data_IF_285856372833
#
_entry.id   IF_285856372833
#
_cell.length_a   1.000
_cell.length_b   1.000
_cell.length_c   1.000
_cell.angle_alpha   90.00
_cell.angle_beta   90.00
_cell.angle_gamma   90.00
#
_symmetry.space_group_name_H-M   'P 1'
#
loop_
_entity.id
_entity.type
_entity.pdbx_description
1 polymer ?
#
# COMPACT_ATOMS: atom_id res chain seq x y z
N UNK A 1 22.41 14.07 -4.75
CA UNK A 1 21.01 13.78 -4.98
C UNK A 1 21.02 12.50 -6.08
N UNK A 2 20.48 11.53 -5.17
CA UNK A 2 20.59 10.11 -6.24
C UNK A 2 18.61 9.86 -7.06
N UNK A 3 18.55 9.70 -8.06
CA UNK A 3 17.14 9.92 -8.60
C UNK A 3 16.70 8.39 -9.35
N UNK A 4 15.30 8.27 -8.97
CA UNK A 4 14.61 6.77 -8.87
C UNK A 4 13.45 7.09 -10.26
N UNK A 5 14.31 6.02 -10.89
CA UNK A 5 12.95 5.62 -12.03
C UNK A 5 11.45 5.14 -11.82
N UNK A 6 10.38 5.90 -11.97
CA UNK A 6 9.30 5.35 -11.87
C UNK A 6 8.56 4.31 -12.56
N UNK A 7 7.79 3.72 -12.46
CA UNK A 7 6.74 2.53 -13.58
C UNK A 7 7.00 3.68 -14.67
N UNK A 8 5.80 4.91 -14.79
CA UNK A 8 5.84 5.59 -16.12
C UNK A 8 7.28 6.14 -16.48
N UNK A 9 8.55 5.85 -16.01
CA UNK A 9 10.03 6.15 -16.65
C UNK A 9 10.42 7.40 -16.52
N UNK A 10 9.27 8.00 -16.03
CA UNK A 10 9.91 9.43 -15.38
C UNK A 10 10.91 9.46 -14.11
N UNK A 11 11.74 10.11 -13.86
CA UNK A 11 12.69 10.28 -13.27
C UNK A 11 12.37 11.53 -12.00
N UNK A 12 12.99 11.26 -10.63
CA UNK A 12 11.92 11.92 -9.38
C UNK A 12 13.76 11.40 -8.47
N UNK A 13 13.53 12.63 -7.71
CA UNK A 13 14.59 12.63 -6.23
C UNK A 13 13.91 11.39 -5.48
N UNK A 14 15.39 10.89 -4.85
CA UNK A 14 15.24 10.10 -3.70
C UNK A 14 14.82 10.65 -2.53
N UNK A 15 13.45 10.05 -1.93
CA UNK A 15 13.25 11.02 -0.82
C UNK A 15 12.83 9.87 0.04
N UNK A 16 14.17 10.02 1.14
CA UNK A 16 13.94 8.87 2.00
C UNK A 16 13.38 8.97 2.99
N UNK A 17 12.35 10.06 3.33
CA UNK A 17 11.34 9.99 3.77
C UNK A 17 9.85 9.59 3.25
N UNK A 18 9.63 9.30 2.25
CA UNK A 18 8.83 8.85 1.72
C UNK A 18 9.13 7.19 1.62
N UNK A 19 10.10 6.73 1.96
CA UNK A 19 10.58 5.15 1.94
C UNK A 19 9.80 5.31 3.43
N UNK A 20 11.03 5.59 4.69
CA UNK A 20 10.24 5.68 5.76
C UNK A 20 8.74 5.47 6.10
N UNK A 21 8.05 6.34 5.50
CA UNK A 21 6.96 6.34 6.17
C UNK A 21 5.83 4.75 5.09
N UNK A 22 6.65 4.39 3.81
CA UNK A 22 6.06 3.49 3.00
C UNK A 22 6.15 1.80 4.12
N UNK A 23 7.64 1.83 5.10
CA UNK A 23 7.95 0.94 5.63
C UNK A 23 7.31 1.21 7.35
N UNK A 24 6.99 2.20 7.31
CA UNK A 24 5.45 2.74 8.75
C UNK A 24 4.28 1.62 8.32
N UNK A 25 3.99 2.57 7.26
CA UNK A 25 2.83 1.91 6.83
C UNK A 25 2.71 0.56 6.69
N UNK A 26 3.58 -0.37 5.95
CA UNK A 26 3.28 -1.87 6.45
C UNK A 26 3.42 -2.63 8.02
N UNK A 27 3.63 -1.70 8.69
CA UNK A 27 3.83 -1.66 10.32
C UNK A 27 5.25 -1.87 11.34
N UNK A 28 6.07 -1.22 10.84
CA UNK A 28 7.07 -1.06 11.34
C UNK A 28 7.36 0.29 12.43
N UNK A 29 8.04 0.09 13.06
CA UNK A 29 7.85 1.23 14.14
C UNK A 29 8.94 2.28 13.63
N UNK A 30 8.83 3.40 14.11
CA UNK A 30 9.82 4.60 13.53
C UNK A 30 11.40 4.53 13.62
N UNK A 31 11.56 3.84 14.45
CA UNK A 31 13.01 3.69 14.43
C UNK A 31 13.35 2.33 13.58
N UNK A 32 12.62 1.19 13.65
CA UNK A 32 12.75 0.23 12.83
C UNK A 32 12.97 1.13 11.13
N UNK A 33 11.88 1.84 10.70
CA UNK A 33 11.70 2.32 9.84
C UNK A 33 12.39 3.44 9.07
N UNK A 34 13.96 4.41 10.23
CA UNK A 34 14.52 5.00 10.20
C UNK A 34 16.14 4.54 9.73
N UNK A 35 16.12 2.74 10.64
CA UNK A 35 17.68 2.28 10.60
C UNK A 35 17.27 1.35 9.00
N UNK A 36 16.36 0.46 8.72
CA UNK A 36 15.86 0.41 7.68
C UNK A 36 16.29 1.12 6.50
N UNK A 37 15.70 2.05 6.23
CA UNK A 37 16.05 2.87 5.38
C UNK A 37 16.87 3.53 4.97
N UNK A 38 17.93 3.76 6.06
CA UNK A 38 19.55 3.88 6.24
C UNK A 38 20.35 2.84 5.53
N UNK A 39 20.09 1.51 6.05
CA UNK A 39 20.95 0.47 5.14
C UNK A 39 20.81 0.58 3.96
N UNK A 40 19.75 0.87 3.17
CA UNK A 40 19.26 0.56 1.90
C UNK A 40 19.89 1.73 0.50
N UNK A 41 21.14 1.00 0.37
CA UNK A 41 21.92 1.66 -0.65
C UNK A 41 21.17 2.21 -2.18
N UNK A 42 20.66 3.16 -2.25
CA UNK A 42 19.71 3.79 -3.50
C UNK A 42 21.28 4.59 -4.85
N UNK A 43 20.94 3.61 -5.80
CA UNK A 43 21.89 3.99 -6.67
C UNK A 43 21.16 5.04 -8.24
N UNK A 44 21.74 5.99 -8.59
CA UNK A 44 21.28 6.76 -9.60
C UNK A 44 20.31 5.84 -10.48
N UNK A 45 19.04 6.28 -11.05
CA UNK A 45 18.75 5.13 -12.06
C UNK A 45 18.23 3.95 -11.37
N UNK A 46 18.04 3.43 -10.16
CA UNK A 46 17.29 2.31 -9.93
C UNK A 46 15.46 2.50 -10.03
N UNK A 47 14.73 1.67 -10.54
CA UNK A 47 13.88 1.88 -10.30
C UNK A 47 13.05 1.43 -8.79
N UNK A 48 11.87 2.38 -8.89
CA UNK A 48 10.80 2.16 -7.90
C UNK A 48 10.13 0.56 -7.64
N UNK A 49 10.45 -0.40 -8.44
CA UNK A 49 10.40 -1.57 -8.18
C UNK A 49 11.45 -2.62 -7.17
N UNK A 50 12.65 -1.96 -7.83
CA UNK A 50 13.92 -2.76 -7.60
C UNK A 50 13.90 -2.24 -5.94
N UNK A 51 13.93 -0.93 -6.18
CA UNK A 51 14.19 -0.30 -4.56
C UNK A 51 12.83 -0.84 -3.56
N UNK A 52 11.72 -0.99 -3.67
CA UNK A 52 10.38 -1.86 -3.33
C UNK A 52 10.95 -3.58 -3.08
N UNK A 53 11.67 -4.01 -3.99
CA UNK A 53 12.46 -5.73 -3.50
C UNK A 53 13.44 -5.70 -2.42
N UNK A 54 14.27 -4.86 -2.00
CA UNK A 54 15.56 -4.06 -1.60
C UNK A 54 14.94 -3.98 -0.16
N UNK A 55 13.83 -2.94 -0.30
CA UNK A 55 13.62 -2.80 0.88
C UNK A 55 12.78 -4.03 1.25
N UNK A 56 12.24 -4.66 0.75
CA UNK A 56 11.51 -5.80 1.48
C UNK A 56 12.81 -6.93 2.14
N UNK A 57 13.54 -7.22 1.40
CA UNK A 57 14.93 -8.17 1.87
C UNK A 57 15.41 -7.43 3.26
N UNK A 58 15.48 -6.17 3.33
CA UNK A 58 15.96 -5.63 4.30
C UNK A 58 14.85 -5.86 5.57
N UNK A 59 13.40 -5.51 5.18
CA UNK A 59 12.64 -5.68 6.20
C UNK A 59 12.53 -7.45 6.69
N UNK A 60 12.78 -8.03 5.63
CA UNK A 60 12.58 -9.37 6.16
C UNK A 60 13.54 -10.25 6.74
N UNK A 61 15.07 -9.52 7.06
CA UNK A 61 15.85 -9.75 8.00
C UNK A 61 15.60 -9.44 9.36
N UNK A 62 14.60 -7.91 9.64
CA UNK A 62 13.99 -7.90 10.97
C UNK A 62 13.13 -8.41 11.34
N UNK A 63 11.82 -8.63 10.28
CA UNK A 63 10.52 -9.61 11.30
C UNK A 63 10.18 -9.86 9.34
N UNK A 64 9.97 -11.26 9.16
CA UNK A 64 9.26 -11.90 8.02
C UNK A 64 8.00 -10.71 7.52
N UNK A 65 7.07 -11.18 8.10
CA UNK A 65 5.93 -10.76 8.52
C UNK A 65 5.75 -9.31 8.13
N UNK A 66 6.32 -7.81 8.49
CA UNK A 66 6.95 -6.77 7.61
C UNK A 66 7.09 -6.69 6.56
N UNK A 67 8.38 -7.35 6.02
CA UNK A 67 8.30 -7.92 4.19
C UNK A 67 7.23 -8.02 3.51
N UNK A 68 6.19 -8.97 3.94
CA UNK A 68 5.02 -9.78 3.51
C UNK A 68 4.26 -8.22 3.59
N UNK A 69 4.05 -7.68 4.67
CA UNK A 69 2.95 -6.48 5.09
C UNK A 69 3.48 -5.45 3.62
N UNK A 70 4.77 -5.31 3.77
CA UNK A 70 5.34 -4.26 3.01
C UNK A 70 4.97 -4.55 1.08
N UNK A 71 5.07 -5.93 0.92
CA UNK A 71 4.65 -6.03 -0.61
C UNK A 71 3.28 -6.50 -1.09
N UNK A 72 2.93 -6.71 0.05
CA UNK A 72 1.36 -6.82 -0.04
C UNK A 72 0.79 -5.16 -0.04
N UNK A 73 1.17 -4.10 0.63
CA UNK A 73 0.57 -2.70 0.49
C UNK A 73 0.70 -2.52 -1.56
N UNK A 74 -0.64 -1.81 -1.44
CA UNK A 74 -0.87 -1.38 -2.64
C UNK A 74 -1.68 0.49 -2.75
N UNK A 75 -0.89 1.23 -3.61
CA UNK A 75 -1.41 2.11 -3.60
C UNK A 75 -2.93 2.50 -4.63
N UNK A 76 -3.94 2.34 -4.00
CA UNK A 76 -5.34 2.31 -4.62
C UNK A 76 -6.08 3.88 -5.09
N UNK A 77 -6.89 3.87 -5.96
CA UNK A 77 -7.59 5.29 -5.84
C UNK A 77 -9.20 4.30 -5.57
N UNK A 78 -9.85 5.55 -4.44
CA UNK A 78 -10.72 5.32 -4.03
C UNK A 78 -11.82 5.74 -4.77
N UNK A 79 -13.29 4.59 -5.27
CA UNK A 79 -14.62 4.82 -5.64
C UNK A 79 -15.59 4.49 -4.88
N UNK A 80 -16.27 5.77 -4.32
CA UNK A 80 -17.37 5.87 -3.98
C UNK A 80 -18.89 4.88 -4.64
N UNK A 81 -18.95 3.89 -3.89
CA UNK A 81 -20.48 3.37 -3.95
C UNK A 81 -21.11 3.07 -2.94
N UNK A 82 -22.56 3.52 -3.43
CA UNK A 82 -23.73 3.08 -2.55
C UNK A 82 -23.72 1.29 -2.17
N UNK A 83 -23.01 0.29 -2.97
CA UNK A 83 -23.51 -1.08 -2.70
C UNK A 83 -22.42 -1.48 -2.12
N UNK A 84 -21.40 -1.08 -1.12
CA UNK A 84 -20.12 -1.49 -0.67
C UNK A 84 -20.78 -1.51 1.04
N UNK A 85 -21.19 -2.40 1.97
CA UNK A 85 -21.35 -2.05 3.27
C UNK A 85 -20.30 -1.62 4.11
N UNK A 86 -20.70 -0.66 5.11
CA UNK A 86 -19.58 0.01 5.67
C UNK A 86 -18.89 -1.19 6.73
N UNK A 87 -17.51 -0.71 6.48
CA UNK A 87 -16.50 -1.99 6.88
C UNK A 87 -16.21 -2.98 5.74
N UNK A 88 -16.70 -2.66 4.73
CA UNK A 88 -16.28 -3.59 3.72
C UNK A 88 -15.45 -2.75 2.88
N UNK A 89 -14.24 -3.52 1.78
CA UNK A 89 -13.71 -2.86 0.68
C UNK A 89 -13.87 -3.68 -0.56
N UNK A 90 -14.02 -3.08 -1.32
CA UNK A 90 -13.94 -4.03 -2.89
C UNK A 90 -13.28 -4.03 -3.55
N UNK A 91 -12.49 -4.77 -4.12
CA UNK A 91 -11.41 -4.46 -4.83
C UNK A 91 -11.63 -5.73 -6.19
N UNK A 92 -10.53 -5.13 -6.98
CA UNK A 92 -10.28 -6.16 -8.16
C UNK A 92 -10.17 -7.35 -8.34
N UNK A 93 -10.70 -8.73 -8.35
CA UNK A 93 -10.18 -10.30 -8.62
C UNK A 93 -8.91 -10.56 -8.93
N UNK A 94 -8.25 -9.83 -10.25
CA UNK A 94 -6.81 -9.71 -10.62
C UNK A 94 -5.94 -9.06 -9.31
N UNK A 95 -6.16 -8.15 -8.92
CA UNK A 95 -5.36 -7.79 -7.70
C UNK A 95 -5.02 -8.60 -6.41
N UNK A 96 -6.35 -9.31 -6.09
CA UNK A 96 -6.22 -10.27 -5.29
C UNK A 96 -5.45 -11.34 -5.27
N UNK A 97 -5.72 -11.63 -6.97
CA UNK A 97 -4.83 -13.26 -7.14
C UNK A 97 -3.41 -13.20 -7.31
N UNK A 98 -3.47 -11.52 -7.62
CA UNK A 98 -1.62 -11.32 -7.91
C UNK A 98 -1.31 -10.92 -6.63
N UNK A 99 -2.00 -10.68 -5.70
CA UNK A 99 -1.59 -10.54 -4.12
C UNK A 99 -1.10 -11.73 -3.14
N UNK A 100 -1.98 -12.76 -3.57
CA UNK A 100 -2.60 -13.97 -2.82
C UNK A 100 -3.49 -13.46 -1.95
N UNK A 101 -4.20 -12.51 -1.95
CA UNK A 101 -4.82 -11.98 -0.76
C UNK A 101 -6.39 -12.90 -0.88
N UNK A 102 -7.02 -13.15 -0.26
CA UNK A 102 -8.54 -13.94 -0.70
C UNK A 102 -9.85 -12.71 -0.33
N UNK A 103 -10.75 -12.89 -0.72
CA UNK A 103 -12.32 -12.51 -0.24
C UNK A 103 -12.21 -13.02 1.01
N UNK A 104 -13.01 -11.95 2.20
CA UNK A 104 -13.20 -12.00 3.29
C UNK A 104 -11.81 -11.57 4.12
N UNK A 105 -11.12 -11.65 3.77
CA UNK A 105 -9.84 -11.04 4.68
C UNK A 105 -9.70 -10.13 4.99
N UNK A 106 -8.81 -9.67 6.29
CA UNK A 106 -9.06 -8.14 6.24
C UNK A 106 -7.81 -7.62 5.68
N UNK A 107 -8.10 -6.37 5.64
CA UNK A 107 -7.07 -5.13 4.77
C UNK A 107 -6.93 -3.89 5.69
N UNK A 108 -5.72 -3.24 5.81
CA UNK A 108 -5.89 -1.84 6.52
C UNK A 108 -5.84 -0.63 5.34
N UNK A 109 -6.50 0.11 5.22
CA UNK A 109 -6.62 1.27 4.27
C UNK A 109 -6.23 2.33 5.88
N UNK A 110 -5.34 3.45 4.53
CA UNK A 110 -4.57 4.10 5.59
C UNK A 110 -4.81 5.38 4.59
N UNK A 111 -4.62 6.89 5.08
CA UNK A 111 -4.77 8.16 3.80
C UNK A 111 -4.34 9.45 4.94
N UNK A 112 -3.39 9.63 5.11
CA UNK A 112 -2.90 10.93 5.84
C UNK A 112 -2.74 10.03 7.19
N UNK A 113 -3.07 10.71 8.31
CA UNK A 113 -3.36 10.20 9.37
C UNK A 113 -4.61 9.05 10.03
N UNK A 114 -5.60 8.87 9.05
CA UNK A 114 -6.92 8.16 9.33
C UNK A 114 -6.18 6.60 8.40
N UNK A 115 -6.72 5.82 9.96
CA UNK A 115 -6.96 4.29 9.11
C UNK A 115 -8.29 3.98 9.44
N UNK A 116 -8.42 2.72 8.93
CA UNK A 116 -9.56 1.72 8.53
C UNK A 116 -9.85 0.57 8.68
N UNK A 117 -9.44 -0.76 9.37
CA UNK A 117 -9.53 -2.38 9.23
C UNK A 117 -11.17 -2.31 8.31
N UNK A 118 -11.02 -3.07 7.16
CA UNK A 118 -11.68 -3.02 6.74
C UNK A 118 -11.65 -5.06 6.30
N UNK A 119 -12.91 -5.46 5.69
CA UNK A 119 -12.72 -6.62 5.32
C UNK A 119 -12.89 -6.69 3.62
N UNK A 120 -11.97 -7.96 2.88
CA UNK A 120 -11.96 -7.50 1.47
C UNK A 120 -13.25 -8.08 0.79
N UNK A 121 -14.04 -7.44 -0.21
CA UNK A 121 -14.76 -8.27 -1.26
C UNK A 121 -14.30 -8.22 -2.68
N UNK A 122 -14.62 -9.21 -3.18
CA UNK A 122 -14.03 -9.42 -5.08
C UNK A 122 -15.31 -8.00 -5.84
N UNK A 123 -14.74 -7.17 -6.30
CA UNK A 123 -15.44 -6.32 -7.10
C UNK A 123 -15.55 -7.49 -8.65
N UNK A 124 -16.81 -7.05 -9.27
CA UNK A 124 -17.10 -7.62 -10.21
C UNK A 124 -16.57 -7.19 -11.59
N UNK A 125 -16.98 -5.54 -11.46
CA UNK A 125 -16.74 -4.80 -12.18
C UNK A 125 -15.78 -3.43 -11.82
N UNK A 126 -14.46 -3.26 -12.66
CA UNK A 126 -14.47 -2.03 -12.36
C UNK A 126 -12.46 -1.75 -12.30
N UNK A 127 -11.90 -0.92 -12.46
CA UNK A 127 -10.29 -0.84 -13.11
C UNK A 127 -9.72 -1.53 -11.27
N UNK A 128 -8.36 -2.50 -12.32
CA UNK A 128 -7.27 -2.95 -11.40
C UNK A 128 -6.80 -2.37 -9.89
N UNK A 129 -7.22 -0.82 -10.54
CA UNK A 129 -6.08 -0.19 -9.40
C UNK A 129 -7.28 0.74 -8.86
N UNK A 130 -8.81 0.46 -8.65
CA UNK A 130 -9.78 0.94 -7.96
C UNK A 130 -10.38 0.31 -6.44
N UNK A 131 -10.70 0.76 -5.56
CA UNK A 131 -10.77 0.33 -4.39
C UNK A 131 -12.22 1.19 -3.72
N UNK A 132 -12.90 -0.17 -3.88
CA UNK A 132 -14.74 0.83 -3.74
C UNK A 132 -14.99 0.68 -2.50
N UNK A 133 -15.29 1.63 -2.02
CA UNK A 133 -15.85 1.97 -0.41
C UNK A 133 -17.26 2.62 -0.43
N UNK A 134 -17.69 2.64 0.97
CA UNK A 134 -19.03 3.65 1.01
C UNK A 134 -18.73 4.64 1.11
N UNK A 135 -19.68 5.93 1.23
CA UNK A 135 -19.72 7.05 1.75
C UNK A 135 -18.91 7.14 3.03
N UNK A 136 -19.72 6.56 4.14
CA UNK A 136 -19.29 6.51 5.41
C UNK A 136 -17.70 6.26 5.49
N UNK A 137 -16.95 5.64 4.99
CA UNK A 137 -15.83 4.91 5.05
C UNK A 137 -14.95 5.78 4.92
N UNK A 138 -15.16 6.48 3.45
CA UNK A 138 -14.52 7.75 2.86
C UNK A 138 -14.39 9.28 4.07
N UNK A 139 -15.68 9.17 4.21
CA UNK A 139 -15.04 10.46 5.80
C UNK A 139 -14.61 9.58 6.58
N UNK A 140 -15.07 8.57 7.33
CA UNK A 140 -14.05 8.25 7.99
C UNK A 140 -12.18 8.48 7.64
N UNK A 141 -12.14 8.33 6.49
CA UNK A 141 -10.63 8.15 6.10
C UNK A 141 -10.88 9.70 6.18
N UNK A 142 -11.14 10.27 5.97
CA UNK A 142 -11.03 11.72 5.36
C UNK A 142 -10.43 12.18 3.57
N UNK A 143 -11.62 11.37 2.68
CA UNK A 143 -11.14 11.11 1.57
C UNK A 143 -12.43 11.33 0.48
N UNK A 144 -11.85 12.01 -0.29
CA UNK A 144 -12.66 12.69 -1.61
C UNK A 144 -12.59 11.21 -2.77
N UNK A 145 -13.59 10.97 -3.79
CA UNK A 145 -13.78 10.33 -4.22
C UNK A 145 -12.62 10.13 -5.48
N UNK A 146 -11.90 9.28 -5.93
CA UNK A 146 -10.61 9.30 -6.85
C UNK A 146 -9.88 9.52 -5.96
N UNK A 147 -9.76 9.73 -4.40
CA UNK A 147 -8.36 9.89 -3.76
C UNK A 147 -7.60 8.64 -3.62
N UNK A 148 -6.19 9.15 -3.59
CA UNK A 148 -4.97 7.87 -3.50
C UNK A 148 -5.27 7.36 -1.87
N UNK A 149 -5.57 5.87 -1.63
CA UNK A 149 -5.58 5.66 -0.35
C UNK A 149 -4.40 4.56 -0.02
N UNK A 150 -3.53 3.85 0.63
CA UNK A 150 -3.18 2.76 0.67
C UNK A 150 -3.55 1.44 1.44
N UNK A 151 -3.93 0.42 0.61
CA UNK A 151 -4.20 -0.70 1.22
C UNK A 151 -2.96 -1.26 1.43
N UNK A 152 -2.79 -2.29 2.45
CA UNK A 152 -2.38 -3.03 3.14
C UNK A 152 -3.46 -4.57 3.50
N UNK A 153 -2.79 -6.02 2.02
CA UNK A 153 -3.95 -7.07 2.90
C UNK A 153 -3.06 -7.58 3.72
N UNK A 154 -3.63 -8.22 4.54
CA UNK A 154 -3.39 -9.04 5.84
C UNK A 154 -3.52 -10.27 5.44
N UNK A 155 -2.62 -10.98 4.66
CA UNK A 155 -2.42 -12.33 4.22
C UNK A 155 -2.71 -13.18 5.23
N UNK A 156 -3.41 -14.57 5.98
CA UNK A 156 -2.79 -15.14 6.69
C UNK A 156 -2.43 -16.88 6.13
#
# INVERSE_FOLDING_TARGET
MTRIVKRSGKSEDFDIEKLERSIILAGASRDAAKDISRRIEVKEGISSQELRRMTARELEKERADLAQNYLSTRNLRAVRTSNVAEGMARVNRQLLEKIGASKDEPAQLTAGKNQLKMRLEEMTSGADRDVQLSDSDMRRLGIEDGSRVSVRFEMR
#
